data_IF_007229318128
#
_entry.id   IF_007229318128
#
_cell.length_a   1.000
_cell.length_b   1.000
_cell.length_c   1.000
_cell.angle_alpha   90.00
_cell.angle_beta   90.00
_cell.angle_gamma   90.00
#
_symmetry.space_group_name_H-M   'P 1'
#
loop_
_entity.id
_entity.type
_entity.pdbx_description
1 polymer ?
#
# COMPACT_ATOMS: atom_id res chain seq x y z
N UNK A 1 4.38 -20.68 -1.43
CA UNK A 1 4.72 -20.32 -0.62
C UNK A 1 5.64 -19.68 -0.76
N UNK A 2 5.52 -17.92 -1.48
CA UNK A 2 6.67 -17.08 -2.06
C UNK A 2 5.77 -15.58 -2.65
N UNK A 3 4.35 -15.34 -1.52
CA UNK A 3 4.13 -13.92 -2.39
C UNK A 3 4.30 -13.19 -1.32
N UNK A 4 5.27 -13.31 -0.27
CA UNK A 4 5.89 -12.15 0.88
C UNK A 4 7.26 -11.54 0.63
N UNK A 5 7.74 -12.53 -0.61
CA UNK A 5 9.38 -11.88 -0.80
C UNK A 5 9.28 -10.66 -1.81
N UNK A 6 8.32 -10.34 -2.52
CA UNK A 6 8.84 -9.37 -3.50
C UNK A 6 8.59 -7.69 -2.48
N UNK A 7 8.53 -8.26 -1.03
CA UNK A 7 8.29 -6.62 -0.44
C UNK A 7 9.87 -6.33 0.34
N UNK A 8 10.70 -7.05 0.30
CA UNK A 8 12.11 -6.22 0.42
C UNK A 8 13.11 -6.40 -1.09
N UNK A 9 13.72 -5.26 -1.34
CA UNK A 9 14.77 -5.25 -2.00
C UNK A 9 15.97 -6.22 -1.54
N UNK A 10 16.49 -5.98 -2.75
CA UNK A 10 18.28 -7.22 -2.47
C UNK A 10 18.70 -6.05 -1.42
N UNK A 11 18.50 -4.85 -1.71
CA UNK A 11 19.07 -3.54 -0.49
C UNK A 11 19.25 -3.83 0.37
N UNK A 12 17.68 -4.07 0.78
CA UNK A 12 16.78 -4.16 2.15
C UNK A 12 17.24 -5.14 3.09
N UNK A 13 17.38 -6.43 2.23
CA UNK A 13 17.72 -7.70 2.77
C UNK A 13 19.70 -7.52 3.55
N UNK A 14 20.48 -6.98 2.21
CA UNK A 14 21.98 -6.31 2.71
C UNK A 14 21.80 -5.55 4.34
N UNK A 15 20.90 -4.94 4.42
CA UNK A 15 20.68 -3.24 5.14
C UNK A 15 20.36 -4.08 6.20
N UNK A 16 19.32 -4.88 6.21
CA UNK A 16 18.45 -6.37 7.80
C UNK A 16 19.89 -6.89 8.00
N UNK A 17 20.38 -7.59 6.97
CA UNK A 17 21.64 -8.32 7.57
C UNK A 17 22.87 -7.77 8.37
N UNK A 18 23.12 -6.71 7.91
CA UNK A 18 24.06 -5.52 8.57
C UNK A 18 23.72 -5.62 9.61
N UNK A 19 22.73 -4.20 9.58
CA UNK A 19 21.77 -4.03 10.87
C UNK A 19 21.81 -5.60 11.89
N UNK A 20 21.39 -6.58 11.23
CA UNK A 20 21.32 -7.70 12.91
C UNK A 20 22.53 -7.94 13.16
N UNK A 21 23.80 -7.98 12.22
CA UNK A 21 25.27 -8.40 12.89
C UNK A 21 25.22 -7.36 13.95
N UNK A 22 25.55 -6.04 13.40
CA UNK A 22 25.70 -5.31 14.63
C UNK A 22 25.20 -4.46 15.94
N UNK A 23 23.70 -5.31 16.07
CA UNK A 23 22.81 -5.73 16.96
C UNK A 23 23.00 -6.96 17.55
N UNK A 24 23.66 -7.85 16.99
CA UNK A 24 24.33 -9.00 17.75
C UNK A 24 25.72 -8.87 17.84
N UNK A 25 26.64 -8.20 17.52
CA UNK A 25 28.12 -7.42 18.18
C UNK A 25 27.29 -6.59 19.24
N UNK A 26 26.30 -5.57 19.22
CA UNK A 26 26.48 -4.95 20.45
C UNK A 26 25.80 -5.65 22.01
N UNK A 27 24.47 -6.62 21.41
CA UNK A 27 24.27 -7.16 22.36
C UNK A 27 25.66 -8.34 23.44
N UNK A 28 26.69 -8.24 22.83
CA UNK A 28 27.76 -8.89 23.16
C UNK A 28 28.83 -8.26 24.19
N UNK A 29 28.32 -6.93 23.76
CA UNK A 29 29.28 -6.09 24.57
C UNK A 29 28.23 -4.68 25.12
N UNK A 30 27.52 -5.39 25.23
CA UNK A 30 26.12 -5.00 26.46
C UNK A 30 26.76 -4.87 28.08
N UNK A 31 27.06 -3.75 28.34
CA UNK A 31 27.02 -3.65 29.54
C UNK A 31 25.34 -2.86 30.50
N UNK A 32 25.00 -4.11 31.15
CA UNK A 32 23.59 -3.58 32.15
C UNK A 32 23.97 -2.57 32.70
N UNK A 33 25.16 -2.10 32.97
CA UNK A 33 25.13 -1.71 34.37
C UNK A 33 25.68 0.07 33.41
N UNK A 34 25.85 0.23 32.62
CA UNK A 34 25.86 1.59 31.22
C UNK A 34 24.51 1.91 30.93
N UNK A 35 24.86 3.49 31.49
CA UNK A 35 22.89 4.00 30.62
C UNK A 35 23.14 4.16 29.30
N UNK A 36 24.62 4.39 28.95
CA UNK A 36 25.03 4.21 27.39
C UNK A 36 24.14 3.04 27.10
N UNK A 37 25.06 2.17 27.57
CA UNK A 37 23.96 0.61 26.67
C UNK A 37 22.83 0.80 26.20
N UNK A 38 21.91 1.21 27.59
CA UNK A 38 20.52 1.37 27.63
C UNK A 38 19.62 2.29 26.65
N UNK A 39 20.02 2.97 26.48
CA UNK A 39 20.20 4.67 25.37
C UNK A 39 20.05 3.70 24.32
N UNK A 40 21.16 3.45 23.74
CA UNK A 40 21.50 2.83 22.64
C UNK A 40 20.15 1.30 22.01
N UNK A 41 20.19 1.17 23.32
CA UNK A 41 19.37 -0.27 23.30
C UNK A 41 17.83 0.19 22.85
N UNK A 42 17.48 0.91 23.55
CA UNK A 42 16.39 2.02 23.47
C UNK A 42 16.36 2.70 21.99
N UNK A 43 17.17 3.48 21.67
CA UNK A 43 17.20 3.65 19.46
C UNK A 43 17.38 2.42 19.05
N UNK A 44 17.59 1.01 18.83
CA UNK A 44 17.51 0.13 18.01
C UNK A 44 16.06 -0.19 18.73
N UNK A 45 15.21 -0.12 20.01
CA UNK A 45 13.73 -0.27 19.82
C UNK A 45 13.09 0.41 19.27
N UNK A 46 13.09 2.02 19.16
CA UNK A 46 12.90 3.07 18.40
C UNK A 46 12.66 3.01 17.04
N UNK A 47 13.69 2.40 16.62
CA UNK A 47 14.06 2.55 14.91
C UNK A 47 13.53 1.42 14.99
N UNK A 48 13.77 0.39 15.27
CA UNK A 48 12.21 -1.27 15.26
C UNK A 48 10.90 -1.12 14.84
N UNK A 49 10.54 -0.25 16.00
CA UNK A 49 8.92 0.12 16.35
C UNK A 49 8.65 0.86 15.34
N UNK A 50 9.61 2.01 14.88
CA UNK A 50 9.26 3.15 13.65
C UNK A 50 8.82 2.18 12.39
N UNK A 51 9.89 0.86 11.93
CA UNK A 51 9.44 0.31 10.72
C UNK A 51 8.16 -0.96 10.45
N UNK A 52 8.44 -1.23 11.78
CA UNK A 52 7.18 -2.12 12.15
C UNK A 52 5.71 -1.35 12.13
N UNK A 53 5.66 -0.28 12.61
CA UNK A 53 4.52 0.64 12.51
C UNK A 53 4.38 0.70 10.92
N UNK A 54 5.76 1.48 9.93
CA UNK A 54 5.40 1.70 8.85
C UNK A 54 4.94 0.72 8.17
N UNK A 55 4.94 -0.40 8.12
CA UNK A 55 5.08 -2.13 7.52
C UNK A 55 2.82 -1.91 7.94
N UNK A 56 2.95 -2.15 9.37
CA UNK A 56 1.70 -2.19 9.72
C UNK A 56 0.37 -0.98 9.42
N UNK A 57 0.89 0.30 9.26
CA UNK A 57 0.15 0.95 8.40
C UNK A 57 -0.19 1.10 7.13
N UNK A 58 0.89 0.07 6.05
CA UNK A 58 1.21 0.17 4.84
C UNK A 58 0.29 -1.10 4.65
N UNK A 59 0.13 -2.23 5.18
CA UNK A 59 -1.07 -3.32 4.92
C UNK A 59 -2.22 -3.15 5.55
N UNK A 60 -2.71 -2.01 6.20
CA UNK A 60 -4.20 -1.44 6.78
C UNK A 60 -4.66 -0.84 5.42
N UNK A 61 -3.77 0.42 4.74
CA UNK A 61 -4.07 1.07 3.49
C UNK A 61 -3.89 0.13 2.17
N UNK A 62 -3.55 -1.67 1.88
CA UNK A 62 -3.53 -2.31 1.50
C UNK A 62 -5.19 -3.13 1.46
N UNK A 63 -4.87 -3.28 2.92
CA UNK A 63 -6.57 -3.89 2.87
C UNK A 63 -7.23 -2.96 2.63
N UNK A 64 -7.48 -1.58 3.26
CA UNK A 64 -8.71 -1.09 2.45
C UNK A 64 -8.86 -1.09 1.48
N UNK A 65 -7.96 -0.53 0.34
CA UNK A 65 -8.05 -0.70 -0.97
C UNK A 65 -8.87 -1.68 -1.75
N UNK A 66 -8.16 -3.45 -1.03
CA UNK A 66 -8.39 -4.62 -1.69
C UNK A 66 -10.58 -4.29 -0.91
N UNK A 67 -10.11 -3.70 0.10
CA UNK A 67 -12.00 -4.36 0.80
C UNK A 67 -12.56 -3.18 -0.57
N UNK A 68 -12.34 -1.87 -0.61
CA UNK A 68 -12.84 -1.02 -1.54
C UNK A 68 -13.12 -1.77 -3.05
N UNK A 69 -12.51 -2.25 -3.93
CA UNK A 69 -12.13 -2.66 -4.94
C UNK A 69 -13.14 -3.82 -5.12
N UNK A 70 -13.36 -4.89 -3.92
CA UNK A 70 -14.37 -5.69 -3.36
C UNK A 70 -15.64 -5.42 -3.48
N UNK A 71 -15.95 -4.11 -2.98
CA UNK A 71 -17.75 -3.65 -2.70
C UNK A 71 -17.50 -3.24 -3.88
N UNK A 72 -16.57 -2.40 -4.87
CA UNK A 72 -16.95 -1.90 -6.20
C UNK A 72 -17.06 -3.08 -7.45
N UNK A 73 -16.47 -4.04 -6.85
CA UNK A 73 -17.01 -5.36 -8.08
C UNK A 73 -18.01 -6.29 -7.29
N UNK A 74 -18.64 -6.37 -6.21
CA UNK A 74 -20.59 -6.28 -6.39
C UNK A 74 -20.99 -5.77 -6.57
N UNK A 75 -21.14 -4.26 -6.49
CA UNK A 75 -21.72 -3.45 -7.50
C UNK A 75 -21.59 -3.84 -8.91
N UNK A 76 -20.38 -3.92 -9.84
CA UNK A 76 -20.22 -4.64 -10.81
C UNK A 76 -21.10 -5.86 -10.95
N UNK A 77 -21.09 -6.40 -10.47
CA UNK A 77 -21.72 -7.50 -10.80
C UNK A 77 -23.19 -7.33 -10.10
N UNK A 78 -23.84 -6.83 -9.62
CA UNK A 78 -25.21 -6.16 -9.44
C UNK A 78 -25.76 -5.06 -10.65
N UNK A 79 -24.84 -4.48 -11.25
CA UNK A 79 -25.31 -3.74 -12.61
C UNK A 79 -25.34 -5.16 -14.01
N UNK A 80 -24.55 -5.92 -13.78
CA UNK A 80 -24.66 -7.40 -14.64
C UNK A 80 -25.83 -8.00 -14.22
N UNK A 81 -26.06 -8.34 -13.22
CA UNK A 81 -27.28 -9.00 -12.60
C UNK A 81 -28.44 -7.85 -13.07
N UNK A 82 -28.54 -6.90 -13.11
CA UNK A 82 -30.02 -6.08 -13.39
C UNK A 82 -30.05 -5.81 -14.79
N UNK A 83 -28.62 -5.58 -15.86
CA UNK A 83 -28.38 -5.95 -17.41
C UNK A 83 -29.19 -7.57 -17.39
N UNK A 84 -28.56 -8.19 -17.01
CA UNK A 84 -29.19 -9.61 -17.14
C UNK A 84 -30.51 -9.84 -17.07
N UNK A 85 -31.19 -9.05 -16.76
CA UNK A 85 -32.44 -9.20 -15.85
C UNK A 85 -33.33 -8.03 -16.76
N UNK A 86 -32.88 -7.08 -17.67
CA UNK A 86 -33.13 -6.54 -18.44
C UNK A 86 -33.74 -5.41 -17.81
N UNK A 87 -33.50 -4.80 -16.47
CA UNK A 87 -33.73 -3.74 -15.83
C UNK A 87 -32.81 -2.52 -16.25
N UNK A 88 -31.84 -3.01 -17.07
CA UNK A 88 -31.06 -1.63 -17.76
C UNK A 88 -30.66 -1.77 -18.90
N UNK A 89 -30.14 -0.71 -19.46
CA UNK A 89 -30.44 -0.07 -20.80
C UNK A 89 -29.09 -0.58 -21.28
N UNK A 90 -28.41 -1.13 -22.17
CA UNK A 90 -26.82 -0.80 -22.49
C UNK A 90 -25.85 0.40 -22.25
N UNK A 91 -26.68 1.44 -22.40
CA UNK A 91 -26.14 2.45 -22.35
C UNK A 91 -26.06 3.23 -21.15
N UNK A 92 -26.97 2.75 -20.40
CA UNK A 92 -26.71 3.15 -18.79
C UNK A 92 -26.05 2.09 -17.82
N UNK A 93 -25.83 0.54 -18.72
CA UNK A 93 -24.91 -0.08 -18.03
C UNK A 93 -23.47 0.70 -18.41
N UNK A 94 -23.16 1.02 -19.53
CA UNK A 94 -21.91 1.44 -19.80
C UNK A 94 -21.74 2.69 -18.74
N UNK A 95 -22.49 3.31 -18.60
CA UNK A 95 -21.98 4.82 -17.92
C UNK A 95 -21.79 4.65 -16.59
N UNK A 96 -22.88 3.84 -15.99
CA UNK A 96 -22.43 2.83 -14.32
C UNK A 96 -21.20 2.09 -14.40
N UNK A 97 -20.71 1.65 -14.70
CA UNK A 97 -19.34 1.29 -15.47
C UNK A 97 -18.33 2.14 -15.69
N UNK A 98 -18.40 3.01 -16.23
CA UNK A 98 -17.52 3.94 -16.35
C UNK A 98 -17.07 5.21 -14.99
N UNK A 99 -18.62 5.40 -14.47
CA UNK A 99 -18.61 5.65 -12.76
C UNK A 99 -17.63 5.10 -11.94
N UNK A 100 -18.52 3.78 -12.00
CA UNK A 100 -17.22 2.86 -10.81
C UNK A 100 -15.93 2.66 -11.10
N UNK A 101 -15.54 2.71 -12.68
CA UNK A 101 -14.04 3.05 -12.61
C UNK A 101 -13.38 4.02 -12.19
N UNK A 102 -13.91 5.24 -12.38
CA UNK A 102 -13.61 6.45 -12.01
C UNK A 102 -13.48 6.51 -10.61
N UNK A 103 -14.85 6.24 -9.43
CA UNK A 103 -14.84 5.62 -8.33
C UNK A 103 -13.53 4.92 -7.83
N UNK A 104 -13.40 3.65 -8.38
CA UNK A 104 -12.37 3.07 -7.91
C UNK A 104 -11.00 3.76 -7.88
N UNK A 105 -10.53 4.46 -8.81
CA UNK A 105 -9.29 5.66 -8.97
C UNK A 105 -9.36 6.47 -7.91
N UNK A 106 -10.68 6.81 -7.99
CA UNK A 106 -10.74 8.38 -6.83
C UNK A 106 -10.29 7.74 -5.68
N UNK A 107 -11.02 6.59 -5.22
CA UNK A 107 -10.65 6.30 -3.87
C UNK A 107 -9.47 5.90 -3.49
N UNK A 108 -9.08 4.90 -4.58
CA UNK A 108 -7.31 4.89 -4.02
C UNK A 108 -5.97 5.74 -4.54
N UNK A 109 -6.41 6.90 -4.84
CA UNK A 109 -6.02 8.70 -4.75
C UNK A 109 -6.26 8.98 -3.31
N UNK A 110 -7.44 9.05 -2.80
CA UNK A 110 -7.85 9.64 -1.46
C UNK A 110 -7.06 8.42 -0.59
N UNK A 111 -7.04 6.98 -0.41
CA UNK A 111 -5.92 6.26 0.36
C UNK A 111 -4.60 6.68 0.14
N UNK A 112 -3.67 7.18 -0.88
CA UNK A 112 -2.48 8.13 -1.28
C UNK A 112 -2.94 9.10 -0.68
N UNK A 113 -3.47 10.21 -0.68
CA UNK A 113 -3.58 11.57 -0.56
C UNK A 113 -3.39 11.69 1.36
N UNK A 114 -3.66 10.43 1.71
CA UNK A 114 -4.22 10.26 3.25
C UNK A 114 -2.86 10.33 3.57
N UNK A 115 -2.05 9.95 3.32
CA UNK A 115 -0.35 10.18 3.94
C UNK A 115 0.67 10.56 3.15
N UNK A 116 1.44 11.89 3.70
CA UNK A 116 1.85 12.65 3.21
C UNK A 116 3.23 12.07 2.06
N UNK A 117 3.86 11.39 2.40
CA UNK A 117 5.06 10.24 1.67
C UNK A 117 3.94 10.09 0.42
N UNK A 118 2.98 10.31 0.04
CA UNK A 118 2.78 9.32 -1.73
C UNK A 118 2.11 10.77 -2.24
N UNK A 119 2.36 11.49 -1.74
CA UNK A 119 2.13 13.29 -2.69
C UNK A 119 2.84 13.46 -3.85
N UNK A 120 3.88 13.21 -4.18
CA UNK A 120 4.47 13.10 -5.09
C UNK A 120 4.09 12.37 -6.00
N UNK A 121 3.56 11.11 -5.56
CA UNK A 121 3.49 10.06 -6.20
C UNK A 121 1.81 10.15 -7.11
N UNK A 122 1.09 10.70 -6.09
CA UNK A 122 -0.52 11.28 -6.38
C UNK A 122 -0.63 12.42 -7.54
N UNK A 123 0.39 13.31 -7.60
CA UNK A 123 0.72 14.29 -8.55
C UNK A 123 1.05 13.72 -9.77
N UNK A 124 1.68 12.74 -9.73
CA UNK A 124 2.23 12.12 -11.29
C UNK A 124 1.38 11.41 -11.55
N UNK A 125 0.27 10.24 -10.93
CA UNK A 125 -0.77 9.53 -11.41
C UNK A 125 -2.03 10.38 -11.40
N UNK A 126 -2.42 11.63 -10.87
CA UNK A 126 -2.92 12.51 -11.26
C UNK A 126 -2.99 13.38 -12.81
N UNK A 127 -1.90 13.72 -13.27
CA UNK A 127 -1.01 14.64 -14.18
C UNK A 127 -1.57 13.28 -15.56
N UNK A 128 -0.99 11.63 -15.34
CA UNK A 128 -1.27 10.93 -16.09
C UNK A 128 -2.17 10.20 -16.01
N UNK A 129 -3.46 10.34 -15.61
CA UNK A 129 -4.53 9.98 -14.79
C UNK A 129 -5.43 10.69 -16.44
N UNK A 130 -5.34 11.42 -16.73
CA UNK A 130 -5.74 12.24 -17.75
C UNK A 130 -5.30 11.63 -19.72
N UNK A 131 -4.59 10.75 -19.52
CA UNK A 131 -3.87 9.55 -20.52
C UNK A 131 -3.48 8.55 -20.22
N UNK A 132 -4.09 7.67 -19.21
CA UNK A 132 -4.01 6.58 -19.04
C UNK A 132 -5.69 6.20 -18.27
N UNK A 133 -5.33 4.66 -18.69
CA UNK A 133 -7.05 3.93 -18.57
C UNK A 133 -6.89 3.81 -17.62
N UNK A 134 -8.81 3.66 -16.48
CA UNK A 134 -8.71 3.35 -15.12
C UNK A 134 -7.92 2.30 -14.16
N UNK A 135 -7.54 0.81 -15.31
CA UNK A 135 -6.90 -0.07 -14.63
C UNK A 135 -5.53 0.10 -14.33
N UNK A 136 -4.85 1.16 -15.75
CA UNK A 136 -3.34 1.28 -15.09
C UNK A 136 -2.77 1.99 -14.16
N UNK A 137 -3.92 2.97 -13.58
CA UNK A 137 -3.94 4.17 -12.70
C UNK A 137 -4.20 3.11 -11.71
N UNK A 138 -5.24 2.35 -11.27
CA UNK A 138 -5.08 1.41 -10.27
C UNK A 138 -3.73 0.84 -10.09
N UNK A 139 -3.27 -0.10 -11.07
CA UNK A 139 -1.80 -0.77 -10.98
C UNK A 139 -0.94 0.31 -10.50
N UNK A 140 -0.90 1.02 -10.73
CA UNK A 140 0.24 2.25 -10.54
C UNK A 140 -0.46 2.52 -9.23
N UNK A 141 -1.17 2.64 -8.40
CA UNK A 141 -1.54 3.04 -6.63
C UNK A 141 -1.30 1.87 -6.16
N UNK A 142 -1.75 0.75 -6.95
CA UNK A 142 -1.22 -0.64 -6.37
C UNK A 142 0.72 -0.88 -6.06
N UNK A 143 1.22 -0.68 -7.42
CA UNK A 143 2.57 -0.26 -7.07
C UNK A 143 3.31 0.22 -6.20
N UNK A 144 2.46 1.92 -6.17
CA UNK A 144 2.79 2.41 -4.87
C UNK A 144 2.80 2.21 -3.73
N UNK A 145 2.08 1.72 -3.31
CA UNK A 145 1.71 0.79 -2.27
C UNK A 145 2.13 -0.31 -2.20
N UNK A 146 2.76 -1.45 -3.02
CA UNK A 146 4.17 -2.04 -3.09
C UNK A 146 5.12 -2.11 -2.83
N UNK A 147 5.49 -0.52 -3.17
CA UNK A 147 7.30 -0.57 -3.48
C UNK A 147 7.72 0.59 -2.34
N UNK A 148 6.96 1.27 -1.68
CA UNK A 148 7.39 2.11 -0.43
C UNK A 148 6.61 1.58 0.44
#
# INVERSE_FOLDING_TARGET
>A
MTAWMSFISYIDWIFLAVFALIFILFLLEFKVTSKQSWIVLLGFFALGAYLGFQGWRRKKLLQLLEQREKELENLEREYESLKAEGKLTEAAYREARAELERAKVEAGLAILRADERYRETVKAIEREYQNLGPEESLKKIREALQSN
#
